data_IF_566755336260
#
_entry.id   IF_566755336260
#
_cell.length_a   1.000
_cell.length_b   1.000
_cell.length_c   1.000
_cell.angle_alpha   90.00
_cell.angle_beta   90.00
_cell.angle_gamma   90.00
#
_symmetry.space_group_name_H-M   'P 1'
#
loop_
_entity.id
_entity.type
_entity.pdbx_description
1 polymer ?
#
# COMPACT_ATOMS: atom_id res chain seq x y z
N UNK A 1 6.21 -9.72 -11.85
CA UNK A 1 5.45 -8.73 -10.72
C UNK A 1 4.02 -9.14 -9.57
N UNK A 2 4.39 -8.07 -9.23
CA UNK A 2 2.88 -8.63 -7.71
C UNK A 2 2.18 -7.88 -7.52
N UNK A 3 0.65 -7.94 -7.49
CA UNK A 3 -0.26 -7.35 -7.51
C UNK A 3 -0.70 -7.25 -6.14
N UNK A 4 -1.13 -6.27 -5.82
CA UNK A 4 -1.88 -5.52 -4.73
C UNK A 4 -3.29 -4.71 -4.99
N UNK A 5 -4.05 -4.63 -4.34
CA UNK A 5 -5.25 -4.24 -4.36
C UNK A 5 -5.25 -2.80 -3.44
N UNK A 6 -5.59 -1.48 -3.88
CA UNK A 6 -6.28 -0.31 -2.90
C UNK A 6 -7.05 -0.63 -1.91
N UNK A 7 -7.11 -0.44 -1.00
CA UNK A 7 -8.21 -0.66 0.23
C UNK A 7 -9.39 0.72 0.11
N UNK A 8 -8.73 1.62 -0.85
CA UNK A 8 -9.91 2.72 -0.73
C UNK A 8 -10.58 2.74 -2.10
N UNK A 9 -10.10 2.45 -3.36
CA UNK A 9 -10.75 2.43 -4.57
C UNK A 9 -10.71 0.43 -5.19
N UNK A 10 -10.27 0.20 -3.96
CA UNK A 10 -10.07 -1.14 -4.56
C UNK A 10 -9.02 -1.31 -6.21
N UNK A 11 -8.42 -0.61 -6.63
CA UNK A 11 -7.72 -0.33 -7.77
C UNK A 11 -6.52 -1.43 -7.60
N UNK A 12 -6.29 -2.18 -8.40
CA UNK A 12 -5.25 -2.85 -9.09
C UNK A 12 -4.09 -2.55 -9.10
N UNK A 13 -3.01 -2.09 -7.92
CA UNK A 13 -1.89 -1.66 -8.21
C UNK A 13 -0.81 -2.90 -8.45
N UNK A 14 0.49 -2.52 -9.05
CA UNK A 14 1.46 -3.41 -9.94
C UNK A 14 2.39 -2.98 -8.51
N UNK A 15 3.11 -4.12 -8.01
CA UNK A 15 3.79 -4.17 -7.08
C UNK A 15 5.32 -4.79 -7.50
N UNK A 16 6.88 -3.84 -7.55
CA UNK A 16 8.02 -4.77 -7.82
C UNK A 16 8.03 -5.96 -6.91
N UNK A 17 8.70 -7.14 -7.52
CA UNK A 17 8.87 -8.54 -7.05
C UNK A 17 9.43 -7.98 -5.78
N UNK A 18 11.01 -7.13 -5.82
CA UNK A 18 11.61 -7.11 -4.52
C UNK A 18 10.74 -6.19 -3.72
N UNK A 19 9.53 -5.62 -3.41
CA UNK A 19 9.23 -4.96 -2.48
C UNK A 19 9.70 -5.25 -1.12
N UNK A 20 9.49 -4.63 -0.27
CA UNK A 20 9.87 -5.22 0.96
C UNK A 20 9.02 -4.35 2.01
N UNK A 21 8.51 -5.14 3.01
CA UNK A 21 7.57 -4.48 4.49
C UNK A 21 7.98 -3.22 4.50
N UNK A 22 7.07 -2.09 4.60
CA UNK A 22 7.72 -0.72 5.07
C UNK A 22 8.00 0.02 3.47
N UNK A 23 7.68 -0.90 2.79
CA UNK A 23 7.64 0.32 1.36
C UNK A 23 6.10 0.94 1.35
N UNK A 24 6.79 1.76 0.97
CA UNK A 24 5.87 2.92 0.53
C UNK A 24 5.43 3.33 -1.02
N UNK A 25 3.78 2.93 -0.98
CA UNK A 25 3.47 2.94 -2.52
C UNK A 25 2.40 4.17 -2.45
N UNK A 26 2.07 4.39 -3.92
CA UNK A 26 0.48 5.41 -3.92
C UNK A 26 0.05 4.68 -5.11
N UNK A 27 -1.65 4.93 -5.16
CA UNK A 27 -2.18 4.41 -5.90
C UNK A 27 -2.33 5.40 -6.80
N UNK A 28 -2.31 4.31 -8.39
CA UNK A 28 -2.29 5.62 -8.98
C UNK A 28 -4.01 5.74 -9.45
N UNK A 29 -4.42 5.11 -9.16
CA UNK A 29 -6.24 5.89 -9.02
C UNK A 29 -6.52 6.94 -8.48
N UNK A 30 -6.21 6.27 -6.82
CA UNK A 30 -6.96 7.50 -5.78
C UNK A 30 -5.81 8.49 -5.71
N UNK A 31 -4.31 8.14 -5.74
CA UNK A 31 -4.01 8.52 -4.87
C UNK A 31 -3.23 8.18 -3.91
N UNK A 32 -3.86 6.95 -2.52
CA UNK A 32 -3.72 7.46 -1.32
C UNK A 32 -1.92 6.38 -1.35
N UNK A 33 -1.66 6.88 -0.10
CA UNK A 33 -0.65 6.34 0.30
C UNK A 33 -0.82 4.80 1.02
N UNK A 34 -0.13 3.95 0.57
CA UNK A 34 0.03 2.56 1.14
C UNK A 34 1.38 2.54 1.65
N UNK A 35 1.28 1.77 2.71
CA UNK A 35 2.66 0.85 3.24
C UNK A 35 2.59 -0.54 3.06
N UNK A 36 3.37 -0.97 2.66
CA UNK A 36 3.40 -2.52 2.53
C UNK A 36 3.74 -2.92 3.51
N UNK A 37 2.79 -4.18 4.45
CA UNK A 37 2.57 -4.52 5.57
C UNK A 37 3.11 -6.11 5.47
N UNK A 38 3.20 -6.83 4.41
CA UNK A 38 3.47 -7.58 4.53
C UNK A 38 3.63 -8.29 2.93
N UNK A 39 4.26 -9.13 2.33
CA UNK A 39 4.43 -9.62 1.10
C UNK A 39 4.95 -11.09 1.11
N UNK A 40 3.72 -11.66 0.54
CA UNK A 40 3.66 -13.37 0.99
C UNK A 40 3.37 -13.96 -0.47
N UNK A 41 4.35 -14.32 -1.19
CA UNK A 41 4.29 -15.26 -2.37
C UNK A 41 3.97 -13.91 -3.28
N UNK A 42 2.71 -14.13 -4.36
CA UNK A 42 2.59 -13.33 -5.16
C UNK A 42 1.69 -12.40 -4.80
N UNK A 43 1.12 -12.23 -3.36
CA UNK A 43 0.60 -10.95 -3.32
C UNK A 43 1.17 -10.16 -2.07
N UNK A 44 0.67 -9.22 -2.09
CA UNK A 44 1.22 -7.24 -1.12
C UNK A 44 0.03 -7.00 -0.69
N UNK A 45 0.17 -7.16 1.45
CA UNK A 45 -0.76 -6.52 1.81
C UNK A 45 -0.42 -4.89 2.17
N UNK A 46 -1.30 -4.32 1.64
CA UNK A 46 -1.25 -2.96 1.66
C UNK A 46 -2.08 -2.31 2.98
N UNK A 47 -2.03 -1.14 3.42
CA UNK A 47 -2.43 -0.51 4.71
C UNK A 47 -2.59 0.90 4.30
N UNK A 48 -3.54 1.26 4.36
CA UNK A 48 -3.97 3.07 4.20
C UNK A 48 -2.85 3.51 5.34
N UNK A 49 -2.28 4.30 4.65
CA UNK A 49 -1.83 5.60 5.85
C UNK A 49 -2.19 6.35 5.97
N UNK A 50 -2.48 6.70 7.06
CA UNK A 50 -2.98 7.98 7.74
C UNK A 50 -2.77 9.16 7.15
N UNK A 51 -3.46 9.71 7.08
CA UNK A 51 -3.20 11.30 6.36
C UNK A 51 -2.82 12.04 7.26
N UNK A 52 -2.30 12.83 6.77
CA UNK A 52 -1.95 13.88 7.80
C UNK A 52 -2.70 14.04 8.75
N UNK A 53 -2.88 14.47 9.43
CA UNK A 53 -3.66 15.12 10.47
C UNK A 53 -3.65 13.84 11.52
N UNK A 54 -3.58 13.17 11.37
CA UNK A 54 -3.89 12.78 12.17
C UNK A 54 -3.09 12.63 13.33
N UNK A 55 -2.53 12.14 13.78
CA UNK A 55 -1.57 12.23 14.37
C UNK A 55 -1.93 11.76 15.74
N UNK A 56 -1.87 12.26 16.13
CA UNK A 56 -2.51 12.36 17.19
C UNK A 56 -1.23 11.44 18.31
N UNK A 57 -1.71 11.44 18.45
CA UNK A 57 -0.47 11.05 18.99
C UNK A 57 -0.84 10.82 19.67
N UNK A 58 -0.79 10.48 20.52
CA UNK A 58 -0.11 10.03 21.61
C UNK A 58 0.23 9.79 21.96
#
# INVERSE_FOLDING_TARGET
MKKAHCPDCDAEIEVPNDVMKGEILSCPSCGLELEVTDNTGDSVELKELGIEGEDWGE
#
